data_IF_914037616200
#
_entry.id   IF_914037616200
#
_cell.length_a   1.000
_cell.length_b   1.000
_cell.length_c   1.000
_cell.angle_alpha   90.00
_cell.angle_beta   90.00
_cell.angle_gamma   90.00
#
_symmetry.space_group_name_H-M   'P 1'
#
loop_
_entity.id
_entity.type
_entity.pdbx_description
1 polymer ?
#
# COMPACT_ATOMS: atom_id res chain seq x y z
N UNK A 1 -21.15 -7.92 12.51
CA UNK A 1 -22.07 -8.96 12.23
C UNK A 1 -21.54 -10.20 11.79
N UNK A 2 -21.66 -11.17 11.86
CA UNK A 2 -21.03 -12.25 11.55
C UNK A 2 -20.71 -12.31 9.77
N UNK A 3 -19.57 -13.11 8.98
CA UNK A 3 -19.05 -13.18 8.06
C UNK A 3 -20.00 -14.05 6.71
N UNK A 4 -20.62 -13.33 5.85
CA UNK A 4 -21.50 -14.07 5.07
C UNK A 4 -20.71 -15.13 3.73
N UNK A 5 -20.58 -16.08 4.40
CA UNK A 5 -19.68 -17.24 3.91
C UNK A 5 -20.36 -17.28 2.12
N UNK A 6 -21.32 -17.54 2.34
CA UNK A 6 -21.77 -17.85 1.01
C UNK A 6 -21.76 -17.09 0.04
N UNK A 7 -21.95 -15.66 0.07
CA UNK A 7 -21.91 -14.81 -0.45
C UNK A 7 -21.07 -14.15 -0.96
N UNK A 8 -19.97 -14.53 0.18
CA UNK A 8 -18.29 -13.87 -0.40
C UNK A 8 -17.65 -15.35 -1.28
N UNK A 9 -17.62 -16.70 -0.56
CA UNK A 9 -17.73 -17.43 -1.64
C UNK A 9 -18.10 -17.54 -3.11
N UNK A 10 -19.13 -17.15 -3.22
CA UNK A 10 -19.95 -16.46 -5.10
C UNK A 10 -18.69 -15.66 -5.47
N UNK A 11 -18.74 -14.46 -4.42
CA UNK A 11 -18.00 -13.46 -5.18
C UNK A 11 -16.14 -13.60 -5.73
N UNK A 12 -15.70 -14.74 -4.21
CA UNK A 12 -14.70 -14.72 -4.72
C UNK A 12 -14.28 -16.11 -6.03
N UNK A 13 -15.45 -16.80 -6.01
CA UNK A 13 -15.57 -17.43 -7.43
C UNK A 13 -15.87 -16.71 -8.35
N UNK A 14 -16.38 -15.49 -8.76
CA UNK A 14 -16.59 -14.65 -9.77
C UNK A 14 -15.17 -14.28 -10.16
N UNK A 15 -14.83 -13.47 -9.21
CA UNK A 15 -13.41 -12.64 -9.08
C UNK A 15 -12.50 -13.82 -9.52
N UNK A 16 -12.35 -15.15 -9.52
CA UNK A 16 -11.77 -15.94 -10.57
C UNK A 16 -12.22 -16.20 -12.04
N UNK A 17 -13.36 -16.08 -12.17
CA UNK A 17 -13.69 -16.03 -12.96
C UNK A 17 -13.14 -14.96 -13.94
N UNK A 18 -13.09 -13.68 -13.85
CA UNK A 18 -12.70 -12.33 -14.13
C UNK A 18 -11.11 -11.71 -14.25
N UNK A 19 -10.72 -12.56 -13.56
CA UNK A 19 -9.02 -12.89 -13.86
C UNK A 19 -8.92 -13.94 -14.89
N UNK A 20 -9.89 -15.12 -15.23
CA UNK A 20 -9.04 -16.32 -15.95
C UNK A 20 -9.43 -15.38 -17.24
N UNK A 21 -10.87 -14.79 -17.31
CA UNK A 21 -11.50 -14.30 -18.99
C UNK A 21 -10.53 -13.18 -19.13
N UNK A 22 -9.94 -11.92 -18.54
CA UNK A 22 -9.07 -10.96 -18.56
C UNK A 22 -7.68 -11.25 -18.83
N UNK A 23 -7.15 -12.70 -18.93
CA UNK A 23 -5.60 -12.78 -18.94
C UNK A 23 -5.92 -13.73 -20.21
N UNK A 24 -7.10 -14.77 -20.27
CA UNK A 24 -7.14 -15.39 -21.33
C UNK A 24 -7.24 -14.34 -23.01
N UNK A 25 -8.04 -13.01 -22.87
CA UNK A 25 -8.15 -12.30 -23.65
C UNK A 25 -6.94 -11.50 -24.20
N UNK A 26 -6.49 -10.93 -22.72
CA UNK A 26 -5.35 -10.15 -23.33
C UNK A 26 -3.97 -11.03 -23.79
N UNK A 27 -3.79 -12.61 -23.29
CA UNK A 27 -3.27 -13.42 -24.23
C UNK A 27 -1.69 -12.90 -23.46
N UNK A 28 -1.97 -12.21 -21.58
CA UNK A 28 -0.64 -12.08 -21.24
C UNK A 28 -1.16 -11.71 -20.06
N UNK A 29 -0.87 -12.29 -18.56
CA UNK A 29 -1.10 -11.62 -16.86
C UNK A 29 -0.71 -13.23 -16.64
N UNK A 30 -0.92 -12.80 -15.37
CA UNK A 30 -0.83 -13.81 -13.76
C UNK A 30 -2.08 -14.54 -13.23
N UNK A 31 -2.48 -15.81 -13.14
CA UNK A 31 -3.16 -16.21 -13.04
C UNK A 31 -3.35 -16.58 -11.37
N UNK A 32 -2.15 -17.02 -10.93
CA UNK A 32 -1.82 -18.15 -9.93
C UNK A 32 -1.96 -16.81 -8.27
N UNK A 33 -2.06 -15.94 -8.51
CA UNK A 33 -1.88 -14.98 -7.00
C UNK A 33 -3.35 -14.32 -7.26
N UNK A 34 -4.25 -13.97 -8.23
CA UNK A 34 -5.55 -13.61 -8.38
C UNK A 34 -6.29 -14.96 -8.05
N UNK A 35 -6.06 -16.23 -8.23
CA UNK A 35 -7.08 -17.21 -8.07
C UNK A 35 -6.73 -17.67 -6.85
N UNK A 36 -5.51 -18.03 -6.21
CA UNK A 36 -5.24 -18.45 -4.73
C UNK A 36 -5.32 -17.38 -3.74
N UNK A 37 -5.29 -16.06 -3.84
CA UNK A 37 -5.97 -15.09 -2.79
C UNK A 37 -7.43 -14.77 -2.83
N UNK A 38 -8.12 -14.64 -3.47
CA UNK A 38 -9.81 -14.99 -3.90
C UNK A 38 -10.44 -14.66 -2.52
N UNK A 39 -10.14 -15.80 -1.75
CA UNK A 39 -10.94 -15.85 -0.16
C UNK A 39 -10.29 -14.49 0.09
N UNK A 40 -9.28 -14.10 0.20
CA UNK A 40 -8.51 -12.64 1.59
C UNK A 40 -9.30 -12.16 0.62
N UNK A 41 -9.09 -11.51 -0.58
CA UNK A 41 -10.17 -10.58 -1.35
C UNK A 41 -11.54 -10.18 -1.17
N UNK A 42 -12.01 -11.37 -1.16
CA UNK A 42 -13.41 -11.46 -0.70
C UNK A 42 -13.86 -10.80 0.54
N UNK A 43 -12.76 -11.55 2.03
CA UNK A 43 -12.88 -10.94 3.45
C UNK A 43 -12.78 -9.36 2.83
N UNK A 44 -11.07 -9.22 3.03
CA UNK A 44 -11.34 -7.59 2.76
C UNK A 44 -11.75 -6.61 2.00
N UNK A 45 -12.21 -7.07 0.78
CA UNK A 45 -12.99 -5.63 -0.19
C UNK A 45 -14.70 -5.62 0.57
N UNK A 46 -15.00 -7.19 0.36
CA UNK A 46 -16.65 -7.24 1.15
C UNK A 46 -16.89 -7.38 2.30
N UNK A 47 -16.30 -7.13 3.07
CA UNK A 47 -16.11 -7.32 4.61
C UNK A 47 -15.50 -6.19 5.28
N UNK A 48 -14.09 -5.75 5.66
CA UNK A 48 -13.16 -5.75 6.77
C UNK A 48 -12.89 -4.32 6.47
N UNK A 49 -12.25 -3.92 5.18
CA UNK A 49 -11.62 -2.68 4.67
C UNK A 49 -12.85 -1.72 4.96
N UNK A 50 -12.44 -0.60 5.46
CA UNK A 50 -13.36 0.85 5.69
C UNK A 50 -12.31 1.77 4.12
N UNK A 51 -13.25 1.84 3.48
CA UNK A 51 -13.25 2.89 2.01
C UNK A 51 -15.17 2.84 1.50
N UNK A 52 -14.11 4.37 0.41
CA UNK A 52 -15.88 4.92 0.06
C UNK A 52 -15.05 4.61 -1.31
N UNK A 53 -16.12 3.79 -2.47
CA UNK A 53 -15.47 3.47 -3.68
C UNK A 53 -15.92 4.98 -4.50
N UNK A 54 -16.91 5.86 -4.14
CA UNK A 54 -17.06 7.13 -4.56
C UNK A 54 -15.75 7.97 -4.85
N UNK A 55 -15.50 7.97 -3.22
CA UNK A 55 -14.58 8.55 -2.74
C UNK A 55 -12.87 8.19 -2.94
N UNK A 56 -12.39 7.81 -3.56
CA UNK A 56 -11.34 7.02 -3.27
C UNK A 56 -10.19 7.45 -2.91
N UNK A 57 -10.19 8.70 -2.80
CA UNK A 57 -8.93 9.49 -2.03
C UNK A 57 -9.58 10.25 -0.80
N UNK A 58 -10.50 9.54 -0.20
CA UNK A 58 -10.84 9.64 1.35
C UNK A 58 -9.68 9.81 2.61
N UNK A 59 -8.91 10.76 3.10
CA UNK A 59 -8.14 10.19 4.07
C UNK A 59 -8.52 9.94 5.31
N UNK A 60 -9.42 9.25 5.21
CA UNK A 60 -9.83 8.63 6.41
C UNK A 60 -9.95 6.73 6.03
N UNK A 61 -9.95 6.33 4.73
CA UNK A 61 -9.92 5.30 4.40
C UNK A 61 -8.59 4.92 4.77
N UNK A 62 -8.86 2.95 5.00
CA UNK A 62 -7.85 2.08 5.29
C UNK A 62 -7.17 2.20 3.80
N UNK A 63 -5.94 1.97 3.96
CA UNK A 63 -5.19 1.52 2.37
C UNK A 63 -4.97 0.04 2.05
N UNK A 64 -4.91 -0.17 0.94
CA UNK A 64 -4.39 -0.83 0.26
C UNK A 64 -3.62 -0.87 -0.85
N UNK A 65 -2.45 -2.05 -0.66
CA UNK A 65 -1.17 -1.67 -1.42
C UNK A 65 -0.91 -2.98 -1.75
N UNK A 66 -0.87 -3.66 -3.18
CA UNK A 66 -0.68 -4.67 -3.50
C UNK A 66 0.79 -4.78 -4.08
N UNK A 67 1.79 -5.06 -3.36
CA UNK A 67 2.76 -4.98 -3.41
C UNK A 67 3.62 -6.22 -4.65
N UNK A 68 2.68 -7.32 -4.44
CA UNK A 68 2.45 -8.15 -5.63
C UNK A 68 2.38 -7.77 -6.93
N UNK A 69 2.51 -6.95 -6.98
CA UNK A 69 1.91 -6.14 -8.41
C UNK A 69 1.28 -7.17 -9.93
N UNK A 70 2.20 -8.35 -9.96
CA UNK A 70 1.61 -8.36 -10.80
C UNK A 70 0.50 -9.60 -10.93
N UNK A 71 0.21 -9.93 -9.57
CA UNK A 71 -1.63 -10.48 -9.31
C UNK A 71 -2.33 -9.17 -9.75
N UNK A 72 -2.44 -7.90 -10.54
CA UNK A 72 -3.28 -6.88 -10.83
C UNK A 72 -4.32 -7.25 -10.71
N UNK A 73 -5.25 -8.24 -11.27
CA UNK A 73 -6.34 -8.95 -11.56
C UNK A 73 -7.00 -9.22 -10.35
N UNK A 74 -6.13 -9.84 -9.48
CA UNK A 74 -6.76 -9.50 -7.91
C UNK A 74 -7.38 -8.39 -7.45
N UNK A 75 -6.83 -6.89 -7.62
CA UNK A 75 -7.51 -5.75 -7.51
C UNK A 75 -8.19 -5.30 -8.02
N UNK A 76 -8.53 -5.35 -9.38
CA UNK A 76 -8.85 -4.72 -10.24
C UNK A 76 -10.45 -5.51 -9.70
N UNK A 77 -10.60 -6.73 -10.27
CA UNK A 77 -12.21 -7.66 -9.63
C UNK A 77 -12.41 -7.08 -8.61
N UNK A 78 -11.96 -7.28 -7.23
CA UNK A 78 -12.65 -6.17 -5.98
C UNK A 78 -13.09 -4.77 -6.67
N UNK A 79 -11.71 -3.81 -6.97
CA UNK A 79 -11.99 -2.48 -7.44
C UNK A 79 -14.01 -2.84 -8.18
N UNK A 80 -13.43 -2.91 -9.54
CA UNK A 80 -14.96 -3.42 -9.89
C UNK A 80 -16.07 -3.59 -9.04
N UNK A 81 -16.23 -5.36 -8.22
CA UNK A 81 -17.20 -5.23 -7.56
C UNK A 81 -17.62 -4.68 -6.51
N UNK A 82 -16.55 -3.90 -6.39
CA UNK A 82 -16.63 -2.53 -4.99
C UNK A 82 -17.64 -1.50 -5.69
N UNK A 83 -17.62 -0.94 -6.39
CA UNK A 83 -18.26 -0.20 -7.18
C UNK A 83 -17.33 1.03 -7.52
N UNK A 84 -16.16 1.09 -7.84
CA UNK A 84 -15.17 2.09 -8.03
C UNK A 84 -15.23 2.29 -9.37
N UNK A 85 -14.56 3.47 -10.02
CA UNK A 85 -15.09 3.95 -11.54
C UNK A 85 -14.46 3.40 -12.42
N UNK A 86 -14.48 2.02 -12.31
CA UNK A 86 -13.66 1.16 -12.71
C UNK A 86 -14.57 -0.28 -13.87
N UNK A 87 -15.56 0.30 -14.63
CA UNK A 87 -16.74 -0.20 -14.69
C UNK A 87 -16.20 -1.81 -15.89
N UNK A 88 -17.03 -2.41 -16.11
CA UNK A 88 -16.36 -3.93 -16.54
C UNK A 88 -15.51 -3.95 -17.98
N UNK A 89 -15.95 -2.99 -18.83
CA UNK A 89 -15.25 -2.72 -20.16
C UNK A 89 -14.09 -2.45 -19.83
N UNK A 90 -13.41 -1.65 -18.72
CA UNK A 90 -12.15 -1.34 -18.12
C UNK A 90 -11.72 -3.25 -17.98
N UNK A 91 -11.90 -4.01 -17.40
CA UNK A 91 -11.70 -5.48 -16.84
C UNK A 91 -11.94 -6.13 -18.23
N UNK A 92 -12.46 -6.02 -19.42
CA UNK A 92 -12.27 -6.62 -20.89
C UNK A 92 -10.97 -5.87 -21.46
N UNK A 93 -10.74 -4.54 -21.11
CA UNK A 93 -9.68 -4.08 -21.63
C UNK A 93 -8.36 -4.27 -20.87
N UNK A 94 -8.00 -5.53 -19.89
CA UNK A 94 -7.13 -5.56 -19.38
C UNK A 94 -5.66 -5.64 -19.89
N UNK A 95 -4.54 -5.15 -20.12
CA UNK A 95 -3.31 -4.87 -20.60
C UNK A 95 -3.78 -4.11 -22.15
N UNK A 96 -4.67 -3.34 -21.86
CA UNK A 96 -4.78 -2.61 -23.52
C UNK A 96 -4.53 -1.66 -23.12
N UNK A 97 -4.34 -0.62 -24.62
CA UNK A 97 -3.34 0.52 -24.62
C UNK A 97 -4.26 1.35 -24.04
N UNK A 98 -3.92 2.54 -22.98
CA UNK A 98 -5.34 3.00 -22.45
C UNK A 98 -6.21 2.54 -21.77
N UNK A 99 -5.92 1.63 -21.44
CA UNK A 99 -7.17 1.47 -20.54
C UNK A 99 -6.66 1.83 -18.98
N UNK A 100 -7.65 1.50 -18.03
CA UNK A 100 -6.99 1.74 -16.82
C UNK A 100 -7.22 0.11 -15.86
N UNK A 101 -6.88 -0.35 -16.48
CA UNK A 101 -6.56 -1.78 -15.80
C UNK A 101 -4.50 -2.32 -16.40
N UNK A 102 -3.67 -1.37 -16.31
CA UNK A 102 -2.78 -1.92 -16.83
C UNK A 102 -1.89 -3.10 -16.13
N UNK A 103 -1.04 -3.59 -16.62
CA UNK A 103 -0.73 -4.85 -16.49
C UNK A 103 0.13 -5.05 -15.49
N UNK A 104 0.23 -3.87 -14.27
CA UNK A 104 0.46 -3.83 -12.92
C UNK A 104 -0.19 -2.43 -12.14
N UNK A 105 -0.88 -2.41 -11.11
CA UNK A 105 -1.46 -1.55 -10.45
C UNK A 105 -0.74 0.17 -10.97
N UNK A 106 -1.09 0.86 -11.58
CA UNK A 106 -0.33 2.22 -11.49
C UNK A 106 -1.54 3.03 -11.09
N UNK A 107 -0.20 3.96 -10.09
CA UNK A 107 -1.04 5.19 -9.05
C UNK A 107 -1.31 5.80 -10.68
N UNK A 108 -3.22 6.69 -10.29
CA UNK A 108 -3.55 7.22 -11.42
C UNK A 108 -3.98 7.10 -12.03
N UNK A 109 -3.74 6.14 -12.95
CA UNK A 109 -4.86 5.52 -14.19
C UNK A 109 -5.97 4.42 -12.99
N UNK A 110 -5.73 4.07 -12.56
CA UNK A 110 -6.75 2.99 -11.88
C UNK A 110 -7.79 3.85 -11.22
N UNK A 111 -8.77 4.09 -10.82
CA UNK A 111 -8.88 4.74 -9.10
C UNK A 111 -9.27 3.59 -8.09
N UNK A 112 -8.74 3.86 -6.57
CA UNK A 112 -8.48 2.80 -5.89
C UNK A 112 -7.20 2.51 -5.82
N UNK A 113 -6.63 2.29 -7.24
CA UNK A 113 -5.06 2.20 -6.49
C UNK A 113 -3.80 3.17 -5.83
N UNK A 114 -3.78 2.62 -4.68
CA UNK A 114 -2.68 3.63 -3.72
C UNK A 114 -1.22 3.54 -4.55
N UNK A 115 -0.78 3.01 -4.68
CA UNK A 115 1.08 3.00 -5.38
C UNK A 115 1.00 2.20 -6.97
N UNK A 116 2.01 2.63 -7.10
CA UNK A 116 2.53 1.91 -8.48
C UNK A 116 3.07 0.66 -7.90
N UNK A 117 3.18 -0.43 -8.79
CA UNK A 117 3.88 -1.70 -7.88
C UNK A 117 3.88 -2.55 -9.00
N UNK A 118 4.30 -3.45 -9.16
CA UNK A 118 5.34 -4.55 -10.21
C UNK A 118 6.71 -4.95 -9.62
N UNK A 119 7.72 -3.88 -10.11
CA UNK A 119 9.29 -4.41 -9.12
C UNK A 119 8.85 -4.90 -7.72
N UNK A 120 9.32 -5.88 -7.62
CA UNK A 120 8.95 -6.55 -6.21
C UNK A 120 9.19 -5.89 -5.18
N UNK A 121 9.11 -6.30 -3.84
CA UNK A 121 9.36 -5.27 -2.63
C UNK A 121 9.38 -3.87 -2.33
N UNK A 122 9.04 -3.40 -3.33
CA UNK A 122 8.60 -1.91 -3.37
C UNK A 122 7.43 -1.39 -2.94
N UNK A 123 6.46 -2.00 -3.13
CA UNK A 123 4.74 -2.12 -1.68
C UNK A 123 5.42 -2.54 -1.07
N UNK A 124 6.10 -2.96 -0.56
CA UNK A 124 6.41 -3.17 0.89
C UNK A 124 6.84 -1.87 1.57
N UNK A 125 8.20 -1.40 1.21
CA UNK A 125 8.42 -0.28 1.37
C UNK A 125 7.26 0.81 0.95
N UNK A 126 6.56 1.11 0.37
CA UNK A 126 5.49 2.30 0.01
C UNK A 126 4.07 1.67 1.35
N UNK A 127 3.83 0.96 1.83
CA UNK A 127 3.04 0.30 2.92
C UNK A 127 3.81 0.63 4.12
N UNK A 128 5.46 0.56 4.10
CA UNK A 128 5.68 1.41 5.59
C UNK A 128 5.75 3.25 5.56
N UNK A 129 6.04 3.70 4.05
CA UNK A 129 6.05 5.42 4.27
C UNK A 129 4.61 5.15 4.21
N UNK A 130 3.41 5.16 4.22
CA UNK A 130 2.20 5.16 3.94
C UNK A 130 1.60 5.09 5.57
N UNK A 131 2.23 3.63 6.67
CA UNK A 131 2.10 3.73 7.89
C UNK A 131 2.91 4.88 8.84
N UNK A 132 3.87 5.29 7.97
CA UNK A 132 4.66 6.38 9.31
C UNK A 132 3.72 7.95 8.80
N UNK A 133 2.99 8.38 7.50
CA UNK A 133 2.44 9.20 6.98
C UNK A 133 1.06 9.41 8.37
N UNK A 134 0.65 7.97 8.42
CA UNK A 134 -0.37 8.26 9.27
C UNK A 134 -0.28 8.54 10.62
N UNK A 135 0.99 7.67 11.06
CA UNK A 135 1.08 7.90 12.36
C UNK A 135 1.38 9.19 13.20
N UNK A 136 2.10 9.97 11.70
CA UNK A 136 2.26 11.72 11.76
C UNK A 136 1.20 12.50 11.83
N UNK A 137 0.20 11.87 10.87
CA UNK A 137 -0.96 12.93 11.07
C UNK A 137 -1.86 12.96 12.06
N UNK A 138 -1.98 11.59 12.28
CA UNK A 138 -2.62 11.08 14.00
C UNK A 138 -1.60 12.18 15.33
N UNK A 139 -0.54 11.88 14.85
CA UNK A 139 -0.17 12.76 16.32
C UNK A 139 0.07 14.17 16.03
N UNK A 140 0.04 14.63 14.81
CA UNK A 140 -0.54 16.30 14.97
C UNK A 140 -1.91 16.72 14.73
N UNK A 141 -2.93 16.10 14.22
CA UNK A 141 -3.98 16.57 13.91
C UNK A 141 -5.31 15.54 14.57
N UNK A 142 -4.66 14.87 15.62
CA UNK A 142 -5.85 14.21 16.52
C UNK A 142 -5.99 14.82 17.60
N UNK A 143 -6.95 15.06 18.46
CA UNK A 143 -7.11 15.64 19.54
C UNK A 143 -7.98 14.75 20.71
N UNK A 144 -8.05 14.96 21.67
CA UNK A 144 -8.40 14.19 22.61
C UNK A 144 -10.35 14.19 22.62
N UNK A 145 -10.44 15.19 21.91
CA UNK A 145 -12.33 14.97 21.43
C UNK A 145 -12.43 14.49 20.03
N UNK A 146 -11.12 14.35 19.24
CA UNK A 146 -11.88 13.83 18.03
C UNK A 146 -10.66 12.62 16.99
N UNK A 147 -10.41 11.79 16.55
CA UNK A 147 -9.89 10.84 16.00
C UNK A 147 -9.94 11.17 14.50
N UNK A 148 -8.92 11.66 13.98
CA UNK A 148 -9.49 11.86 12.71
C UNK A 148 -8.53 10.99 11.43
N UNK A 149 -7.79 10.56 11.67
CA UNK A 149 -6.87 9.80 11.65
C UNK A 149 -6.86 8.35 12.61
N UNK A 150 -7.14 7.27 11.95
CA UNK A 150 -7.05 5.84 12.63
C UNK A 150 -7.70 5.01 11.49
N UNK A 151 -6.76 5.24 10.72
CA UNK A 151 -6.62 4.11 9.24
C UNK A 151 -5.36 3.01 9.95
N UNK A 152 -5.52 1.66 8.80
CA UNK A 152 -4.61 0.61 8.84
C UNK A 152 -4.01 0.66 7.21
N UNK A 153 -2.86 0.53 6.97
CA UNK A 153 -1.99 -0.07 5.94
C UNK A 153 -2.10 -1.19 6.21
N UNK A 154 -2.68 -1.96 4.75
CA UNK A 154 -2.95 -3.53 4.07
C UNK A 154 -1.92 -3.39 3.24
N UNK A 155 -1.26 -3.95 3.68
CA UNK A 155 -0.23 -4.70 2.27
C UNK A 155 -0.17 -6.01 1.92
N UNK A 156 -0.56 -6.63 0.48
CA UNK A 156 -0.70 -8.18 0.16
C UNK A 156 0.96 -8.12 -0.62
N UNK A 157 1.80 -8.86 0.51
CA UNK A 157 2.95 -9.86 -0.79
C UNK A 157 3.19 -10.81 -0.85
N UNK A 158 4.16 -11.43 -1.72
CA UNK A 158 4.73 -12.80 -2.32
C UNK A 158 6.17 -13.01 -1.65
N UNK A 159 6.26 -14.26 -2.05
CA UNK A 159 7.61 -14.31 -1.65
C UNK A 159 9.11 -13.86 -2.56
N UNK A 160 8.84 -13.69 -3.66
CA UNK A 160 9.46 -12.87 -4.66
C UNK A 160 9.63 -11.26 -3.81
N UNK A 161 8.49 -10.90 -2.94
CA UNK A 161 8.59 -9.70 -2.57
C UNK A 161 9.57 -9.52 -1.06
N UNK A 162 9.28 -10.92 -0.71
CA UNK A 162 10.28 -11.10 0.85
C UNK A 162 11.70 -11.40 0.38
N UNK A 163 11.67 -11.59 -0.70
CA UNK A 163 13.51 -12.39 -1.29
C UNK A 163 13.98 -10.66 -1.59
N UNK A 164 13.48 -9.80 -1.88
CA UNK A 164 14.05 -8.63 -2.31
C UNK A 164 14.75 -7.63 -0.60
N UNK A 165 15.98 -7.20 -1.37
CA UNK A 165 16.39 -6.73 0.65
C UNK A 165 15.82 -5.58 0.60
N UNK A 166 15.08 -4.53 -0.27
CA UNK A 166 13.85 -3.48 0.24
C UNK A 166 13.29 -3.81 0.75
N UNK A 167 12.44 -4.95 1.13
CA UNK A 167 11.43 -5.48 2.12
C UNK A 167 11.67 -5.42 3.48
N UNK A 168 13.18 -5.92 3.54
CA UNK A 168 13.81 -6.78 4.69
C UNK A 168 14.44 -5.03 5.13
N UNK A 169 14.60 -4.10 4.47
CA UNK A 169 15.14 -2.99 5.09
C UNK A 169 14.10 -2.29 5.60
N UNK A 170 12.60 -1.97 4.97
CA UNK A 170 11.52 -1.24 5.02
C UNK A 170 10.87 -2.08 6.08
N UNK A 171 10.95 -3.45 6.09
CA UNK A 171 10.26 -4.38 7.73
C UNK A 171 11.08 -3.80 8.95
N UNK A 172 12.22 -4.25 8.95
CA UNK A 172 13.15 -3.26 9.91
C UNK A 172 12.73 -2.37 10.11
N UNK A 173 13.11 -1.16 9.33
CA UNK A 173 12.57 -0.10 10.24
C UNK A 173 11.04 0.40 10.74
N UNK A 174 9.92 -1.14 10.11
CA UNK A 174 8.39 -0.62 10.60
C UNK A 174 8.94 -1.28 11.69
N UNK A 175 9.19 -2.14 12.23
CA UNK A 175 9.25 -2.96 13.24
C UNK A 175 10.23 -2.00 14.49
N UNK A 176 11.48 -1.06 14.17
CA UNK A 176 11.98 -0.69 14.55
C UNK A 176 11.08 0.92 15.38
N UNK A 177 10.50 1.24 14.63
CA UNK A 177 9.48 2.52 14.76
C UNK A 177 7.78 2.00 15.48
N UNK A 178 7.79 0.96 15.44
CA UNK A 178 6.59 0.55 16.28
C UNK A 178 4.82 0.69 15.42
N UNK A 179 5.35 0.65 14.12
CA UNK A 179 4.06 0.89 13.08
C UNK A 179 2.92 -0.06 13.14
N UNK A 180 2.36 -0.18 14.44
CA UNK A 180 1.31 -1.03 14.84
C UNK A 180 -0.02 -0.64 14.04
N UNK A 181 0.25 0.47 12.74
CA UNK A 181 -0.99 0.77 12.05
C UNK A 181 -0.75 -0.60 10.49
N UNK A 182 0.18 -0.66 10.33
CA UNK A 182 0.87 -1.76 9.37
C UNK A 182 -0.04 -3.58 9.65
N UNK A 183 -0.24 -3.82 8.75
CA UNK A 183 -0.93 -5.06 8.64
C UNK A 183 0.01 -5.28 7.13
N UNK A 184 1.42 -6.14 7.67
CA UNK A 184 1.42 -6.88 5.86
C UNK A 184 0.84 -8.34 6.11
N UNK A 185 0.46 -8.88 5.06
CA UNK A 185 -0.19 -9.91 4.22
C UNK A 185 0.78 -10.68 3.57
N UNK A 186 1.36 -11.52 3.80
CA UNK A 186 2.03 -12.71 3.07
C UNK A 186 1.43 -13.67 2.25
N UNK A 187 1.17 -13.60 1.29
CA UNK A 187 0.78 -14.72 0.48
C UNK A 187 1.81 -15.85 0.21
N UNK A 188 1.90 -16.95 0.88
CA UNK A 188 2.66 -17.96 1.20
C UNK A 188 2.14 -19.38 0.56
N UNK A 189 2.56 -19.15 -0.88
CA UNK A 189 2.03 -20.42 -1.49
C UNK A 189 3.16 -21.53 -2.22
N UNK A 190 4.62 -20.75 -1.81
CA UNK A 190 6.02 -21.82 -1.84
C UNK A 190 5.96 -21.73 -3.50
N UNK A 191 5.40 -20.97 -4.15
CA UNK A 191 5.55 -21.30 -5.44
C UNK A 191 6.29 -19.64 -6.01
N UNK A 192 7.63 -19.79 -6.58
CA UNK A 192 7.90 -18.82 -7.47
C UNK A 192 7.92 -18.66 -8.99
N UNK A 193 8.35 -17.49 -10.13
CA UNK A 193 8.16 -17.62 -11.66
C UNK A 193 8.22 -18.95 -12.21
N UNK A 194 9.45 -19.41 -12.13
CA UNK A 194 10.05 -20.15 -12.62
C UNK A 194 10.01 -21.73 -12.06
N UNK A 195 10.54 -21.82 -10.78
CA UNK A 195 10.38 -23.21 -9.53
C UNK A 195 9.72 -22.15 -8.17
N UNK A 196 9.40 -23.66 -7.80
CA UNK A 196 8.93 -23.53 -6.45
C UNK A 196 9.92 -23.22 -5.69
N UNK A 197 9.49 -22.21 -4.49
CA UNK A 197 10.12 -21.15 -3.29
C UNK A 197 11.44 -21.79 -2.90
N UNK A 198 10.84 -23.19 -2.76
CA UNK A 198 12.56 -24.10 -1.80
C UNK A 198 13.17 -24.08 -2.90
N UNK A 199 13.53 -23.71 -3.97
CA UNK A 199 15.06 -23.71 -4.94
C UNK A 199 15.86 -22.46 -4.26
N UNK A 200 15.03 -21.37 -4.06
CA UNK A 200 15.84 -20.32 -4.02
C UNK A 200 15.66 -20.20 -2.17
N UNK A 201 14.29 -20.44 -1.76
CA UNK A 201 13.99 -19.73 -0.28
C UNK A 201 14.12 -21.05 0.49
N UNK A 202 14.91 -20.99 1.67
CA UNK A 202 14.98 -21.26 2.82
C UNK A 202 15.22 -21.15 4.54
N UNK A 203 14.56 -20.01 4.61
CA UNK A 203 14.63 -19.27 5.48
C UNK A 203 13.00 -19.27 6.40
N UNK A 204 13.53 -19.25 7.63
CA UNK A 204 12.23 -18.89 8.50
C UNK A 204 11.71 -17.50 8.20
N UNK A 205 10.76 -16.96 6.99
CA UNK A 205 10.42 -15.95 7.60
C UNK A 205 9.54 -15.69 8.54
N UNK A 206 8.66 -16.22 9.28
CA UNK A 206 8.24 -15.87 10.25
C UNK A 206 9.11 -15.04 12.16
N UNK A 207 10.15 -15.65 12.11
CA UNK A 207 11.23 -15.74 12.49
C UNK A 207 12.17 -14.61 12.31
N UNK A 208 12.06 -14.31 11.06
CA UNK A 208 12.90 -13.12 10.84
C UNK A 208 11.74 -11.95 11.21
N UNK A 209 10.40 -12.18 10.79
CA UNK A 209 9.79 -11.02 11.45
C UNK A 209 9.45 -10.75 12.78
N UNK A 210 9.78 -11.78 13.38
CA UNK A 210 9.41 -11.66 14.39
C UNK A 210 11.26 -11.09 15.18
N UNK A 211 11.94 -11.64 14.25
CA UNK A 211 13.08 -10.99 14.72
C UNK A 211 12.93 -9.40 14.67
N UNK A 212 12.78 -8.74 13.66
CA UNK A 212 12.64 -7.24 13.34
C UNK A 212 11.70 -6.58 14.37
N UNK A 213 10.53 -7.78 15.11
CA UNK A 213 9.50 -6.50 15.97
C UNK A 213 8.09 -6.99 16.04
N UNK A 214 7.76 -7.55 14.65
CA UNK A 214 6.41 -7.75 14.19
C UNK A 214 5.84 -8.52 15.28
N UNK A 215 4.43 -8.68 15.33
CA UNK A 215 3.51 -9.37 15.40
C UNK A 215 2.77 -10.83 14.41
N UNK A 216 3.44 -11.64 14.91
CA UNK A 216 3.47 -12.99 13.91
C UNK A 216 2.11 -13.86 14.22
N UNK A 217 1.17 -14.02 13.38
CA UNK A 217 0.36 -14.83 12.75
C UNK A 217 0.23 -15.55 11.95
N UNK A 218 -0.38 -16.88 11.68
CA UNK A 218 -0.36 -17.98 10.33
C UNK A 218 -1.63 -18.44 10.59
N UNK A 219 -2.10 -18.56 9.32
CA UNK A 219 -3.22 -18.65 8.84
C UNK A 219 -3.59 -19.58 7.83
N UNK A 220 -4.89 -20.53 7.46
CA UNK A 220 -4.78 -21.02 5.98
C UNK A 220 -5.48 -19.78 5.72
N UNK A 221 -4.89 -19.20 4.35
CA UNK A 221 -5.74 -17.87 3.52
C UNK A 221 -6.85 -17.93 2.88
N UNK A 222 -7.27 -19.44 2.52
CA UNK A 222 -8.30 -19.53 2.10
C UNK A 222 -9.38 -20.48 2.92
N UNK A 223 -9.39 -20.27 4.61
CA UNK A 223 -10.04 -20.15 5.10
C UNK A 223 -10.58 -18.55 5.62
N UNK A 224 -12.24 -18.24 5.20
CA UNK A 224 -12.24 -16.84 4.90
C UNK A 224 -12.73 -16.78 6.44
N UNK A 225 -13.08 -17.44 7.00
CA UNK A 225 -13.01 -17.28 8.42
C UNK A 225 -11.83 -17.44 9.68
N UNK A 226 -11.08 -17.97 9.25
CA UNK A 226 -9.80 -18.13 9.77
C UNK A 226 -8.78 -16.93 9.62
N UNK A 227 -9.15 -16.31 8.12
CA UNK A 227 -8.63 -15.31 7.63
C UNK A 227 -8.98 -14.33 8.51
N UNK A 228 -10.44 -13.90 8.73
CA UNK A 228 -11.10 -12.84 9.01
C UNK A 228 -10.77 -12.66 10.62
N UNK A 229 -10.95 -13.82 11.03
CA UNK A 229 -10.29 -13.77 12.77
C UNK A 229 -8.56 -13.13 12.81
N UNK A 230 -7.60 -13.78 12.28
CA UNK A 230 -6.63 -13.03 12.15
C UNK A 230 -6.17 -12.15 12.23
N UNK A 231 -7.02 -11.18 11.00
CA UNK A 231 -7.04 -10.02 10.45
C UNK A 231 -7.53 -9.15 11.42
N UNK A 232 -8.69 -8.83 12.32
CA UNK A 232 -9.50 -8.77 13.24
C UNK A 232 -8.40 -8.61 14.35
N UNK A 233 -7.85 -9.69 14.76
CA UNK A 233 -6.76 -9.79 15.79
C UNK A 233 -5.93 -8.82 15.46
N UNK A 234 -5.33 -8.46 14.03
CA UNK A 234 -4.24 -7.40 13.78
C UNK A 234 -4.70 -6.16 13.69
N UNK A 235 -5.91 -6.13 13.93
CA UNK A 235 -6.70 -4.82 13.92
C UNK A 235 -6.69 -4.09 15.28
N UNK A 236 -6.94 -5.03 15.82
CA UNK A 236 -7.39 -4.51 17.20
C UNK A 236 -6.29 -4.68 18.18
N UNK A 237 -5.50 -5.38 18.32
CA UNK A 237 -4.51 -5.71 19.13
C UNK A 237 -3.34 -3.83 18.64
N UNK A 238 -3.10 -3.87 20.44
CA UNK A 238 -2.74 -2.63 20.47
C UNK A 238 -1.63 -2.69 21.29
N UNK A 239 -0.55 -3.94 20.92
CA UNK A 239 0.68 -4.01 21.38
C UNK A 239 2.12 -3.20 21.01
N UNK A 240 1.72 -2.14 20.18
CA UNK A 240 3.04 -1.26 19.28
C UNK A 240 3.58 -1.91 18.36
N UNK A 241 3.36 -3.21 17.76
CA UNK A 241 3.64 -3.78 16.74
C UNK A 241 2.82 -3.67 15.81
N UNK A 242 3.81 -3.44 14.69
CA UNK A 242 2.93 -4.02 12.97
C UNK A 242 3.19 -5.51 13.14
N UNK A 243 2.36 -5.56 11.80
CA UNK A 243 1.65 -6.83 11.92
C UNK A 243 2.41 -7.71 10.83
N UNK A 244 2.22 -9.22 10.89
CA UNK A 244 2.59 -9.68 9.93
C UNK A 244 1.70 -11.23 10.02
N UNK A 245 0.84 -11.28 8.79
CA UNK A 245 0.10 -12.83 8.77
C UNK A 245 0.50 -13.18 7.30
N UNK A 246 0.90 -14.40 7.75
CA UNK A 246 1.40 -15.63 7.05
C UNK A 246 0.32 -16.12 6.61
N UNK A 247 -0.35 -16.10 5.55
CA UNK A 247 -1.50 -16.38 4.82
C UNK A 247 -0.95 -17.63 4.22
N UNK A 248 -1.17 -19.01 4.46
CA UNK A 248 -0.79 -20.07 3.28
C UNK A 248 -2.00 -20.38 2.22
N UNK A 249 -1.69 -20.41 1.02
CA UNK A 249 -2.78 -20.33 -0.21
C UNK A 249 -2.17 -21.26 -1.24
N UNK A 250 -2.93 -22.07 -2.00
CA UNK A 250 -2.80 -22.68 -3.25
C UNK A 250 -2.76 -21.88 -4.72
N UNK A 251 -1.60 -21.61 -5.04
CA UNK A 251 -1.16 -20.92 -5.99
C UNK A 251 -2.17 -21.42 -7.26
N UNK A 252 -2.69 -20.81 -8.06
CA UNK A 252 -3.83 -21.44 -9.58
C UNK A 252 -4.99 -21.63 -8.92
N UNK A 253 -5.23 -21.76 -8.06
CA UNK A 253 -6.83 -22.75 -7.13
C UNK A 253 -7.72 -22.69 -8.42
N UNK A 254 -8.09 -23.56 -8.80
CA UNK A 254 -9.44 -23.64 -9.81
C UNK A 254 -9.24 -23.87 -10.96
N UNK A 255 -7.87 -24.06 -11.51
CA UNK A 255 -6.78 -24.75 -13.06
C UNK A 255 -6.48 -26.13 -12.11
N UNK A 256 -7.35 -27.25 -12.13
CA UNK A 256 -6.50 -28.04 -12.08
C UNK A 256 -5.29 -28.78 -12.79
N UNK A 257 -5.07 -28.35 -13.85
CA UNK A 257 -3.28 -28.60 -14.25
C UNK A 257 -2.54 -27.88 -13.81
N UNK A 258 -3.06 -26.83 -13.53
CA UNK A 258 -1.65 -26.04 -13.01
C UNK A 258 -1.60 -25.79 -11.53
N UNK A 259 -2.79 -25.72 -10.99
CA UNK A 259 -2.70 -25.28 -9.15
C UNK A 259 -1.60 -26.40 -9.03
N UNK A 260 -0.93 -25.26 -7.57
CA UNK A 260 -0.02 -25.50 -6.75
C UNK A 260 1.45 -25.87 -7.35
N UNK A 261 1.29 -25.71 -9.02
CA UNK A 261 2.78 -25.66 -9.61
C UNK A 261 3.22 -23.74 -9.97
N UNK A 262 4.34 -23.86 -10.32
CA UNK A 262 5.15 -22.79 -11.21
C UNK A 262 4.23 -22.15 -12.39
N UNK A 263 4.30 -23.30 -12.93
CA UNK A 263 2.85 -22.95 -14.38
C UNK A 263 1.80 -22.08 -14.04
N UNK A 264 1.24 -22.05 -12.87
CA UNK A 264 0.07 -20.87 -12.88
C UNK A 264 0.10 -19.91 -12.23
N UNK A 265 1.55 -19.51 -12.29
CA UNK A 265 1.90 -18.13 -11.92
C UNK A 265 1.48 -16.87 -12.88
N UNK A 266 2.02 -17.51 -14.27
CA UNK A 266 1.96 -16.72 -15.49
C UNK A 266 0.47 -16.84 -15.86
N UNK A 267 0.39 -17.18 -17.57
CA UNK A 267 -0.42 -17.36 -18.21
C UNK A 267 -0.59 -18.75 -18.85
N UNK A 268 0.02 -19.74 -18.15
CA UNK A 268 0.08 -21.27 -18.97
C UNK A 268 -1.45 -22.05 -18.82
N UNK A 269 -2.36 -21.62 -17.33
CA UNK A 269 -3.26 -22.34 -17.48
C UNK A 269 -4.97 -21.56 -18.18
N UNK A 270 -3.85 -20.54 -18.93
CA UNK A 270 -4.90 -19.79 -20.03
C UNK A 270 -6.17 -20.83 -20.62
N UNK A 271 -5.37 -21.46 -21.83
CA UNK A 271 -6.00 -23.09 -22.26
C UNK A 271 -6.85 -23.69 -21.60
N UNK A 272 -7.15 -23.51 -20.40
CA UNK A 272 -7.87 -24.46 -19.29
C UNK A 272 -9.15 -23.74 -18.93
N UNK A 273 -8.72 -22.39 -19.47
CA UNK A 273 -10.03 -21.04 -18.50
C UNK A 273 -11.78 -21.98 -18.69
N UNK A 274 -12.05 -22.23 -19.83
CA UNK A 274 -13.60 -22.44 -20.11
C UNK A 274 -13.51 -23.75 -19.46
N UNK A 275 -12.79 -24.84 -19.29
CA UNK A 275 -12.99 -26.21 -18.58
C UNK A 275 -12.86 -25.87 -16.81
N UNK A 276 -12.03 -25.02 -16.69
CA UNK A 276 -11.64 -24.17 -15.08
C UNK A 276 -13.27 -24.07 -14.70
N UNK A 277 -13.77 -22.56 -15.62
CA UNK A 277 -14.67 -22.09 -15.31
C UNK A 277 -16.00 -22.78 -14.91
N UNK A 278 -16.10 -23.83 -15.67
CA UNK A 278 -17.34 -24.52 -16.01
C UNK A 278 -17.14 -25.53 -14.72
N UNK A 279 -15.90 -26.43 -14.15
CA UNK A 279 -15.56 -26.78 -12.98
C UNK A 279 -16.00 -25.86 -11.45
N UNK A 280 -15.66 -24.62 -11.52
CA UNK A 280 -15.98 -23.90 -10.74
C UNK A 280 -17.64 -23.67 -10.87
N UNK A 281 -18.52 -23.85 -11.57
CA UNK A 281 -19.66 -23.25 -11.48
C UNK A 281 -20.21 -21.85 -11.91
N UNK A 282 -19.41 -21.28 -12.67
CA UNK A 282 -19.59 -20.61 -13.68
C UNK A 282 -20.46 -20.63 -14.83
N UNK A 283 -20.87 -19.82 -15.31
CA UNK A 283 -21.74 -19.61 -16.42
C UNK A 283 -20.93 -19.49 -17.49
N UNK A 284 -21.39 -20.27 -18.73
CA UNK A 284 -20.33 -20.32 -20.17
C UNK A 284 -20.28 -18.72 -20.28
N UNK A 285 -21.25 -18.02 -19.98
CA UNK A 285 -20.81 -16.29 -20.06
C UNK A 285 -19.24 -15.96 -19.72
N UNK A 286 -18.38 -15.45 -20.44
CA UNK A 286 -16.94 -15.10 -20.19
C UNK A 286 -17.75 -13.63 -19.16
N UNK A 287 -17.04 -12.47 -18.18
CA UNK A 287 -17.07 -11.63 -17.39
C UNK A 287 -18.31 -11.73 -16.65
N UNK A 288 -18.34 -12.62 -15.89
CA UNK A 288 -19.79 -12.91 -15.59
C UNK A 288 -19.46 -13.10 -13.67
N UNK A 289 -20.56 -11.62 -13.62
CA UNK A 289 -20.83 -11.28 -12.11
C UNK A 289 -21.84 -11.49 -11.88
N UNK A 290 -22.74 -11.99 -10.47
CA UNK A 290 -24.24 -12.27 -10.58
C UNK A 290 -25.16 -10.97 -9.86
N UNK A 291 -26.24 -11.24 -10.20
CA UNK A 291 -26.95 -10.12 -9.65
C UNK A 291 -27.07 -9.67 -8.14
N UNK A 292 -26.33 -11.33 -7.50
CA UNK A 292 -26.65 -11.48 -5.84
C UNK A 292 -25.50 -10.92 -5.53
N UNK A 293 -24.18 -10.82 -6.43
CA UNK A 293 -22.79 -10.65 -5.65
C UNK A 293 -23.19 -8.35 -5.90
N UNK A 294 -23.40 -8.15 -6.90
CA UNK A 294 -23.71 -7.02 -7.05
C UNK A 294 -24.31 -6.55 -6.13
N UNK A 295 -26.04 -6.81 -5.69
CA UNK A 295 -26.75 -6.95 -4.80
C UNK A 295 -25.71 -6.88 -3.14
N UNK A 296 -25.01 -7.66 -3.13
CA UNK A 296 -24.32 -8.28 -2.04
C UNK A 296 -23.21 -6.77 -1.77
N UNK A 297 -22.56 -6.34 -2.38
CA UNK A 297 -21.84 -5.34 -2.65
C UNK A 297 -22.39 -4.00 -2.55
N UNK A 298 -23.52 -3.71 -3.27
CA UNK A 298 -24.39 -2.79 -3.18
C UNK A 298 -24.99 -2.22 -1.60
N UNK A 299 -25.26 -3.48 -1.07
CA UNK A 299 -25.40 -3.29 0.12
C UNK A 299 -24.65 -2.96 1.45
N UNK A 300 -23.64 -3.88 1.01
CA UNK A 300 -22.02 -3.60 2.06
C UNK A 300 -21.61 -2.27 1.62
N UNK A 301 -21.52 -1.65 0.19
CA UNK A 301 -21.37 -0.03 -0.36
C UNK A 301 -22.25 0.84 1.21
N UNK A 302 -23.29 0.14 1.20
CA UNK A 302 -24.17 1.03 2.20
C UNK A 302 -23.33 1.35 3.34
N UNK A 303 -23.16 0.25 4.28
CA UNK A 303 -22.41 0.66 5.57
C UNK A 303 -20.98 1.00 5.57
N UNK A 304 -20.64 0.98 4.71
CA UNK A 304 -19.38 1.86 3.87
C UNK A 304 -19.96 3.71 4.14
N UNK A 305 -21.06 3.57 3.38
CA UNK A 305 -21.35 5.18 3.48
C UNK A 305 -21.60 5.64 4.72
N UNK A 306 -22.14 5.12 5.62
CA UNK A 306 -22.88 5.26 7.06
C UNK A 306 -21.04 5.72 7.63
N UNK A 307 -20.30 4.56 7.49
CA UNK A 307 -18.95 4.91 8.31
C UNK A 307 -18.03 6.12 7.90
N UNK A 308 -18.93 6.42 6.20
CA UNK A 308 -17.85 7.58 5.82
C UNK A 308 -18.55 8.61 6.74
N UNK A 309 -20.10 8.69 6.55
CA UNK A 309 -20.97 10.14 7.18
C UNK A 309 -20.24 10.24 8.66
N UNK A 310 -20.45 9.53 9.42
CA UNK A 310 -19.97 9.25 11.06
C UNK A 310 -18.69 10.06 10.78
N UNK A 311 -17.59 9.26 10.25
CA UNK A 311 -16.13 10.32 9.64
C UNK A 311 -15.93 11.92 9.55
N UNK A 312 -16.82 11.90 8.69
CA UNK A 312 -17.05 13.27 7.95
C UNK A 312 -17.61 14.00 8.87
N UNK A 313 -18.63 13.70 9.57
CA UNK A 313 -19.19 14.51 10.88
C UNK A 313 -18.46 14.47 12.00
N UNK A 314 -17.42 13.70 12.33
CA UNK A 314 -16.40 13.97 13.11
C UNK A 314 -15.43 14.68 12.49
N UNK A 315 -14.89 14.61 11.12
CA UNK A 315 -14.10 15.82 10.72
C UNK A 315 -14.51 17.33 10.31
N UNK A 316 -15.59 17.09 10.08
CA UNK A 316 -16.31 19.00 9.98
C UNK A 316 -16.49 19.80 11.37
N UNK A 317 -17.02 18.28 13.01
CA UNK A 317 -16.09 19.41 14.01
C UNK A 317 -15.07 19.38 14.44
N UNK A 318 -14.15 18.92 14.26
CA UNK A 318 -12.72 18.66 14.42
C UNK A 318 -12.59 20.21 13.55
N UNK A 319 -12.61 20.56 12.30
CA UNK A 319 -11.65 21.63 11.95
C UNK A 319 -12.91 22.74 12.32
N UNK A 320 -13.90 22.87 12.95
CA UNK A 320 -14.44 24.23 13.23
C UNK A 320 -13.82 24.43 14.38
N UNK A 321 -13.62 23.31 15.47
CA UNK A 321 -13.03 23.70 16.86
C UNK A 321 -11.25 24.14 16.43
N UNK A 322 -10.60 23.65 15.18
CA UNK A 322 -9.80 23.78 15.09
C UNK A 322 -8.98 24.36 13.27
N UNK A 323 -9.33 24.90 13.54
CA UNK A 323 -9.19 25.97 12.11
C UNK A 323 -8.01 26.11 11.58
N UNK A 324 -6.83 26.43 12.48
CA UNK A 324 -5.75 26.63 12.03
C UNK A 324 -4.95 25.22 11.74
N UNK A 325 -4.99 24.27 12.48
CA UNK A 325 -5.10 22.80 12.07
C UNK A 325 -5.41 22.08 10.62
N UNK A 326 -7.16 22.54 11.11
CA UNK A 326 -7.13 22.17 9.38
C UNK A 326 -7.12 22.65 8.18
N UNK A 327 -6.52 24.31 8.16
CA UNK A 327 -5.76 25.01 7.26
C UNK A 327 -4.48 24.32 6.92
N UNK A 328 -3.87 23.80 8.16
CA UNK A 328 -2.00 23.18 7.65
C UNK A 328 -2.66 22.08 6.76
N UNK A 329 -3.38 20.88 7.43
CA UNK A 329 -3.89 20.02 6.83
C UNK A 329 -4.61 20.19 4.81
N UNK A 330 -5.58 20.68 5.31
CA UNK A 330 -6.29 21.29 3.77
C UNK A 330 -4.98 21.64 3.13
N UNK A 331 -3.98 22.62 2.96
CA UNK A 331 -2.96 23.19 2.28
C UNK A 331 -2.01 22.04 1.93
N UNK A 332 -1.84 21.05 2.74
CA UNK A 332 -1.04 19.90 2.05
C UNK A 332 -2.05 18.70 1.34
N UNK A 333 -3.16 18.88 1.63
CA UNK A 333 -3.89 18.12 1.02
C UNK A 333 -4.12 18.54 -0.60
N UNK A 334 -4.22 19.79 -0.64
CA UNK A 334 -4.19 20.77 -1.50
C UNK A 334 -2.70 21.09 -2.62
N UNK A 335 -1.66 20.66 -1.98
CA UNK A 335 -0.66 20.74 -2.13
C UNK A 335 0.08 22.29 -2.28
N UNK A 336 -0.62 23.05 -1.42
CA UNK A 336 -0.39 24.66 -1.77
C UNK A 336 1.14 25.02 -1.21
N UNK A 337 1.88 25.91 -1.81
CA UNK A 337 3.11 26.20 -1.47
C UNK A 337 2.93 27.81 -1.22
N UNK A 338 3.47 28.38 -0.25
CA UNK A 338 3.69 29.88 0.49
C UNK A 338 4.13 30.28 -1.06
N UNK A 339 3.47 31.50 -1.72
CA UNK A 339 3.34 32.19 -2.60
C UNK A 339 5.02 32.96 -2.56
N UNK A 340 5.33 33.44 -1.13
CA UNK A 340 6.38 34.39 -1.21
C UNK A 340 7.80 33.21 -1.07
N UNK A 341 7.69 31.96 -0.87
CA UNK A 341 8.22 30.94 -0.29
C UNK A 341 10.14 31.02 -0.64
N UNK A 342 10.21 31.62 -2.31
CA UNK A 342 11.05 31.78 -2.77
C UNK A 342 12.28 33.29 -2.26
N UNK A 343 10.96 34.24 -1.19
CA UNK A 343 11.81 35.28 -0.99
C UNK A 343 12.28 34.88 0.25
N UNK A 344 11.91 33.62 1.36
CA UNK A 344 12.52 33.19 2.44
C UNK A 344 13.62 32.26 2.34
N UNK A 345 14.28 32.17 0.72
CA UNK A 345 15.71 31.53 0.71
C UNK A 345 16.94 32.87 0.92
N UNK A 346 17.86 32.98 2.03
CA UNK A 346 18.61 33.29 1.97
C UNK A 346 19.41 33.96 0.81
N UNK A 347 20.33 35.17 0.58
CA UNK A 347 20.89 35.36 -0.49
C UNK A 347 22.56 35.21 -0.23
N UNK A 348 23.24 33.91 -0.91
CA UNK A 348 24.52 33.96 -0.38
C UNK A 348 25.38 35.24 -1.18
N UNK A 349 26.63 35.90 -0.65
CA UNK A 349 27.56 36.46 -1.56
C UNK A 349 28.48 35.43 -2.46
N UNK A 350 28.50 36.19 -3.50
CA UNK A 350 28.66 36.05 -4.49
C UNK A 350 30.17 35.26 -4.54
N UNK A 351 31.32 35.44 -3.57
CA UNK A 351 32.16 34.78 -3.15
C UNK A 351 32.58 34.10 -1.70
N UNK A 352 30.83 33.61 -1.92
CA UNK A 352 30.91 33.09 -0.31
C UNK A 352 31.57 31.52 -0.61
N UNK A 353 32.36 31.63 0.37
CA UNK A 353 33.39 30.05 0.62
C UNK A 353 32.65 29.15 1.54
N UNK A 354 31.36 28.62 0.83
CA UNK A 354 30.48 27.77 1.45
C UNK A 354 30.37 26.31 0.41
N UNK A 355 30.22 25.19 1.42
CA UNK A 355 30.15 23.86 0.19
C UNK A 355 28.26 23.74 0.35
N UNK A 356 28.41 23.39 -0.74
CA UNK A 356 27.00 23.33 -2.16
C UNK A 356 25.81 22.63 -0.42
N UNK A 357 26.43 21.66 -0.09
CA UNK A 357 25.56 20.83 1.34
C UNK A 357 25.54 21.45 2.16
N UNK A 358 26.02 22.24 2.31
CA UNK A 358 25.63 23.63 3.92
C UNK A 358 25.09 24.23 3.49
N UNK A 359 25.14 25.11 1.90
CA UNK A 359 24.29 25.80 1.31
C UNK A 359 23.13 25.44 1.93
N UNK A 360 22.78 23.98 0.86
CA UNK A 360 21.46 23.59 0.78
C UNK A 360 20.58 23.62 2.68
N UNK A 361 21.42 23.09 3.50
CA UNK A 361 21.19 23.10 4.78
C UNK A 361 20.83 24.14 5.58
N UNK A 362 21.59 25.56 5.15
CA UNK A 362 21.06 26.92 5.50
C UNK A 362 19.73 27.01 5.08
N UNK A 363 19.59 26.59 3.04
CA UNK A 363 18.27 26.94 2.72
C UNK A 363 16.89 26.54 2.85
N UNK A 364 17.29 25.15 3.49
CA UNK A 364 16.38 23.98 4.07
C UNK A 364 15.33 25.09 5.55
N UNK A 365 16.31 25.59 6.17
CA UNK A 365 15.60 25.87 7.62
C UNK A 365 14.37 26.65 7.20
N UNK A 366 14.22 27.73 6.55
CA UNK A 366 13.36 28.58 6.34
C UNK A 366 12.23 27.99 5.50
N UNK A 367 12.74 27.71 4.84
CA UNK A 367 12.10 26.40 3.59
C UNK A 367 10.54 25.60 4.57
N UNK A 368 11.66 24.59 5.67
CA UNK A 368 10.87 23.90 6.89
C UNK A 368 10.14 24.64 7.41
N UNK A 369 10.32 25.50 7.93
CA UNK A 369 9.90 26.85 8.93
C UNK A 369 8.41 27.33 7.83
N UNK A 370 8.14 27.64 6.27
CA UNK A 370 7.30 27.83 5.45
C UNK A 370 6.30 26.92 5.15
N UNK A 371 6.75 25.70 5.16
CA UNK A 371 6.42 24.44 5.09
C UNK A 371 6.05 23.67 6.12
N UNK A 372 5.42 23.47 7.29
CA UNK A 372 5.00 23.12 8.54
C UNK A 372 5.08 21.56 7.98
N UNK A 373 4.71 21.48 7.02
CA UNK A 373 4.57 19.49 6.56
C UNK A 373 5.24 19.02 6.26
N UNK A 374 6.71 19.76 5.77
CA UNK A 374 8.18 19.53 5.58
C UNK A 374 8.64 18.14 6.18
N UNK A 375 9.22 16.89 5.73
CA UNK A 375 9.81 15.85 6.64
C UNK A 375 11.61 15.72 5.72
N UNK A 376 11.80 15.76 6.76
CA UNK A 376 14.14 15.20 6.15
C UNK A 376 13.96 13.68 6.29
N UNK A 377 14.53 13.48 5.58
CA UNK A 377 15.66 12.17 5.94
C UNK A 377 16.74 11.64 5.68
N UNK A 378 17.34 10.86 6.33
CA UNK A 378 18.65 10.51 5.91
C UNK A 378 18.69 9.25 6.11
N UNK A 379 19.41 8.65 5.55
CA UNK A 379 20.08 6.80 5.70
C UNK A 379 21.99 7.36 6.43
N UNK A 380 21.55 7.78 7.28
CA UNK A 380 22.42 7.61 8.66
C UNK A 380 23.58 8.90 8.44
N UNK A 381 22.78 9.71 7.53
CA UNK A 381 24.01 11.45 7.03
C UNK A 381 24.07 12.25 7.41
N UNK A 382 22.78 12.56 8.03
CA UNK A 382 22.39 13.97 8.57
C UNK A 382 23.38 15.05 8.67
N UNK A 383 24.83 14.18 9.35
CA UNK A 383 26.11 15.07 9.56
C UNK A 383 26.74 15.20 7.85
N UNK A 384 26.30 14.94 7.28
CA UNK A 384 27.28 14.57 5.60
C UNK A 384 26.37 15.30 4.88
N UNK A 385 25.18 15.28 4.75
CA UNK A 385 23.98 15.71 4.04
C UNK A 385 23.26 16.90 4.35
N UNK A 386 23.67 17.61 5.33
CA UNK A 386 23.53 18.62 6.17
C UNK A 386 21.99 18.79 5.61
N UNK A 387 21.07 17.59 5.63
CA UNK A 387 19.28 18.31 5.36
C UNK A 387 18.59 18.13 7.25
N UNK A 388 19.00 18.16 7.90
CA UNK A 388 18.76 18.18 9.25
C UNK A 388 17.37 19.56 9.53
N UNK A 389 16.36 19.18 10.12
CA UNK A 389 15.13 20.08 10.13
C UNK A 389 15.11 20.55 11.14
N UNK A 390 16.31 21.45 11.71
CA UNK A 390 16.77 22.01 13.30
C UNK A 390 15.40 22.10 14.19
N UNK A 391 14.20 22.54 13.88
CA UNK A 391 12.99 22.99 15.14
C UNK A 391 12.16 21.25 14.77
N UNK A 392 12.38 20.52 13.44
CA UNK A 392 11.73 19.54 13.26
C UNK A 392 11.39 18.07 13.84
N UNK A 393 12.64 18.16 15.20
CA UNK A 393 12.28 17.08 15.90
C UNK A 393 12.52 15.41 15.42
N UNK A 394 13.04 14.38 16.24
CA UNK A 394 13.11 13.27 15.09
C UNK A 394 11.91 12.35 15.33
N UNK A 395 11.41 11.89 14.50
CA UNK A 395 10.36 10.64 14.06
C UNK A 395 10.84 9.80 15.15
N UNK A 396 10.34 9.16 16.42
CA UNK A 396 10.71 8.16 16.90
C UNK A 396 9.15 7.39 17.08
N UNK A 397 8.98 6.36 17.66
CA UNK A 397 7.89 5.65 18.48
C UNK A 397 7.12 6.42 19.50
N UNK A 398 8.24 7.06 20.21
CA UNK A 398 7.41 8.08 21.51
C UNK A 398 7.21 9.48 20.68
N UNK A 399 7.79 9.67 19.73
CA UNK A 399 7.18 10.82 19.06
C UNK A 399 7.57 11.24 17.67
N UNK A 400 6.09 10.59 16.99
CA UNK A 400 5.39 10.21 16.20
C UNK A 400 5.31 11.82 15.03
N UNK A 401 5.29 12.70 15.53
CA UNK A 401 4.95 14.15 15.25
C UNK A 401 6.79 14.72 14.67
N UNK A 402 7.57 14.16 15.25
CA UNK A 402 8.83 14.21 14.76
C UNK A 402 9.17 14.37 13.43
N UNK A 403 9.82 15.25 12.60
CA UNK A 403 9.93 15.43 11.09
C UNK A 403 11.73 15.32 10.51
N UNK A 404 11.96 14.75 10.94
CA UNK A 404 13.50 14.19 10.44
C UNK A 404 13.10 12.84 11.21
N UNK A 405 13.50 11.62 9.89
CA UNK A 405 13.29 10.55 9.63
C UNK A 405 15.08 10.20 10.05
N UNK A 406 15.21 8.99 10.85
CA UNK A 406 16.43 8.47 11.15
C UNK A 406 16.51 6.96 10.01
N UNK A 407 17.02 7.16 9.05
CA UNK A 407 16.47 5.34 8.05
C UNK A 407 17.35 4.32 8.49
N UNK A 408 18.92 4.77 9.00
CA UNK A 408 19.92 3.65 8.87
C UNK A 408 20.45 3.41 7.40
N UNK A 409 21.65 3.09 7.59
CA UNK A 409 21.97 2.59 6.30
C UNK A 409 21.19 1.69 5.41
N UNK A 410 20.33 2.04 5.02
CA UNK A 410 19.25 1.59 4.09
C UNK A 410 18.50 2.67 3.13
N UNK A 411 19.01 2.81 1.90
CA UNK A 411 19.17 3.61 1.31
C UNK A 411 17.84 3.45 0.23
N UNK A 412 17.70 2.25 -0.07
CA UNK A 412 16.45 1.41 -1.07
C UNK A 412 15.30 1.72 -0.09
N UNK A 413 15.62 1.16 1.05
CA UNK A 413 14.53 1.45 2.12
C UNK A 413 13.76 2.76 2.40
N UNK A 414 14.36 3.61 2.39
CA UNK A 414 13.98 4.93 2.73
C UNK A 414 13.00 5.69 1.31
N UNK A 415 13.96 5.55 0.13
CA UNK A 415 13.29 5.28 -1.01
C UNK A 415 11.84 5.08 -1.27
N UNK A 416 11.72 3.68 -0.98
CA UNK A 416 10.31 3.15 -1.24
C UNK A 416 9.48 3.80 -0.17
N UNK A 417 9.89 4.32 1.25
CA UNK A 417 9.00 4.69 1.96
C UNK A 417 8.40 6.16 1.84
N UNK A 418 9.35 6.96 0.27
CA UNK A 418 8.96 8.27 -0.07
C UNK A 418 8.16 7.97 -1.14
N UNK A 419 7.46 7.38 -1.17
CA UNK A 419 7.07 6.71 -2.65
C UNK A 419 5.14 6.43 -2.60
N UNK A 420 4.31 6.93 -1.96
CA UNK A 420 3.20 6.29 -1.94
C UNK A 420 2.37 7.51 -2.10
N UNK A 421 1.61 8.03 -3.24
CA UNK A 421 0.40 8.68 -3.68
C UNK A 421 0.66 10.20 -2.44
N UNK A 422 0.18 11.10 -3.79
CA UNK A 422 -0.25 12.57 -3.05
C UNK A 422 -1.23 12.83 -2.23
N UNK A 423 -2.57 11.95 -1.95
CA UNK A 423 -3.13 11.24 -0.94
C UNK A 423 -2.31 10.91 0.06
N UNK A 424 -1.76 10.40 0.37
CA UNK A 424 -0.65 10.00 1.38
C UNK A 424 0.03 11.33 1.85
N UNK A 425 0.60 12.00 1.77
CA UNK A 425 1.47 13.19 1.44
C UNK A 425 0.83 14.40 2.03
N UNK A 426 -0.24 14.42 1.87
CA UNK A 426 -1.83 15.71 2.44
C UNK A 426 -0.85 15.92 4.14
N UNK A 427 0.16 15.08 4.43
CA UNK A 427 0.15 15.44 5.80
C UNK A 427 2.38 16.25 5.80
N UNK A 428 2.39 15.49 4.60
CA UNK A 428 4.39 15.33 4.62
C UNK A 428 4.44 15.77 3.52
N UNK A 429 6.15 16.34 3.13
CA UNK A 429 6.67 16.72 2.01
C UNK A 429 7.85 16.11 2.42
N UNK A 430 8.88 14.97 1.56
CA UNK A 430 9.80 14.30 1.78
C UNK A 430 11.32 14.84 1.36
N UNK A 431 12.20 15.23 1.83
CA UNK A 431 13.38 15.44 1.24
C UNK A 431 14.31 14.75 2.27
N UNK A 432 14.94 12.93 0.92
CA UNK A 432 16.14 12.57 1.13
C UNK A 432 17.27 12.41 0.51
N UNK A 433 18.51 12.31 0.67
CA UNK A 433 19.58 12.32 0.28
C UNK A 433 20.23 10.87 0.46
N UNK A 434 20.70 10.38 -0.42
CA UNK A 434 22.59 9.95 -0.39
C UNK A 434 23.39 9.75 -1.42
N UNK A 435 24.06 10.72 -1.47
CA UNK A 435 24.19 10.71 -3.18
C UNK A 435 25.56 9.81 -3.80
N UNK A 436 26.35 9.06 -2.82
CA UNK A 436 27.22 8.13 -3.13
C UNK A 436 26.41 6.67 -3.91
N UNK A 437 25.41 6.73 -3.11
CA UNK A 437 24.43 4.86 -2.92
C UNK A 437 23.09 5.28 -4.54
N UNK A 438 23.21 6.35 -4.68
CA UNK A 438 22.03 6.49 -5.88
C UNK A 438 22.23 5.05 -6.89
N UNK A 439 23.20 4.20 -6.68
CA UNK A 439 23.22 2.87 -7.97
C UNK A 439 21.73 1.97 -6.45
N UNK A 440 22.63 1.73 -5.64
CA UNK A 440 21.28 1.23 -5.13
C UNK A 440 19.76 1.52 -4.97
N UNK A 441 19.45 2.51 -5.40
CA UNK A 441 18.15 3.09 -5.48
C UNK A 441 17.09 3.50 -7.01
N UNK A 442 18.12 2.89 -7.67
CA UNK A 442 17.78 3.34 -9.06
C UNK A 442 16.05 2.41 -9.85
N UNK A 443 15.97 1.49 -8.84
CA UNK A 443 14.52 0.93 -9.08
C UNK A 443 13.51 1.86 -8.58
N UNK A 444 13.29 2.84 -7.46
CA UNK A 444 12.94 3.95 -6.75
C UNK A 444 12.71 5.13 -7.48
N UNK A 445 13.64 5.59 -8.68
CA UNK A 445 13.63 6.82 -9.05
C UNK A 445 13.63 7.00 -10.59
N UNK A 446 12.57 8.53 -11.20
CA UNK A 446 14.16 8.57 -12.48
C UNK A 446 14.51 10.02 -12.27
N UNK A 447 14.31 11.15 -10.98
CA UNK A 447 14.60 12.24 -10.82
C UNK A 447 15.39 12.23 -9.14
N UNK A 448 16.70 12.53 -9.11
CA UNK A 448 17.62 13.05 -8.48
C UNK A 448 17.47 13.94 -7.92
N UNK A 449 17.10 14.99 -7.50
CA UNK A 449 17.42 16.79 -7.48
C UNK A 449 19.05 16.59 -7.12
N UNK A 450 19.85 16.56 -8.37
CA UNK A 450 21.09 17.21 -8.35
C UNK A 450 21.68 18.14 -7.06
N UNK A 451 22.16 17.93 -6.21
CA UNK A 451 23.43 18.88 -5.21
C UNK A 451 24.45 18.72 -5.95
N UNK A 452 24.97 19.31 -6.62
CA UNK A 452 26.03 19.21 -7.22
C UNK A 452 26.54 20.78 -6.31
#
# INVERSE_FOLDING_TARGET
MGLNIEALSRAATEARGLAMDAVQASQSGHLGLPLGCAEMGAVLYGHVLKHNPDQPRWIGRDYFILSAGHGSMFLYAWLHMSGYDLPMSEIKRFRQLHSKTPGHPEFFETPGVECTTGPLGQGVGNAVGVAVAMKMAAARFNTSEHRVFDQHCICLAGDGCLQEGVSAEASAFAGHFGLDNLILIYDNNAITLDAPAKETQSEDTGARFKAYGFDVQEVNGQDMQAFLDAFNNAKENNNGKPKFIIAHTLVGKGIPEVEGTYKAHGEAGAKFVDASRKALGLPDEHYFVSKQTYDYFAAHKKNLLTEYERWEKTYADWQKKNPELAKVLQDGIDRKVPEDLLSKIPQFAKDAKLATRKAGGEVLQPIAKAIPLLIGGSADLYGSTMNYIADGGDFTRDKPAGRNIRFGIREHGMETTRTPSPSSFAAARACCNSLPHDMMMRSSFPFSFFAT
#
